data_IF_276708486145
#
_entry.id   IF_276708486145
#
_cell.length_a   1.000
_cell.length_b   1.000
_cell.length_c   1.000
_cell.angle_alpha   90.00
_cell.angle_beta   90.00
_cell.angle_gamma   90.00
#
_symmetry.space_group_name_H-M   'P 1'
#
loop_
_entity.id
_entity.type
_entity.pdbx_description
1 polymer ?
#
# COMPACT_ATOMS: atom_id res chain seq x y z
N UNK A 1 -28.40 -55.57 39.01
CA UNK A 1 -28.99 -54.74 37.76
C UNK A 1 -28.43 -53.51 38.23
N UNK A 2 -28.84 -52.77 39.01
CA UNK A 2 -28.07 -51.69 39.48
C UNK A 2 -26.34 -51.40 39.22
N UNK A 3 -25.64 -52.64 39.52
CA UNK A 3 -24.22 -52.25 39.42
C UNK A 3 -23.39 -52.20 38.27
N UNK A 4 -23.86 -52.58 37.30
CA UNK A 4 -23.67 -52.24 36.07
C UNK A 4 -24.11 -51.13 35.38
N UNK A 5 -24.96 -50.80 35.96
CA UNK A 5 -25.61 -48.97 35.24
C UNK A 5 -24.38 -47.76 35.52
N UNK A 6 -23.75 -48.10 36.32
CA UNK A 6 -22.93 -47.31 37.22
C UNK A 6 -21.50 -46.99 36.45
N UNK A 7 -20.82 -48.72 36.26
CA UNK A 7 -19.77 -48.77 34.94
C UNK A 7 -19.79 -48.40 33.49
N UNK A 8 -21.61 -48.05 33.18
CA UNK A 8 -20.97 -47.57 31.71
C UNK A 8 -21.68 -46.14 31.95
N UNK A 9 -21.61 -45.63 32.92
CA UNK A 9 -22.08 -43.74 32.93
C UNK A 9 -19.99 -43.60 33.13
N UNK A 10 -19.50 -44.45 33.72
CA UNK A 10 -18.12 -44.03 34.29
C UNK A 10 -16.94 -43.94 32.41
N UNK A 11 -17.47 -44.94 31.74
CA UNK A 11 -16.48 -44.83 30.45
C UNK A 11 -17.42 -43.84 29.55
N UNK A 12 -18.66 -42.81 29.40
CA UNK A 12 -19.14 -42.09 28.64
C UNK A 12 -18.56 -40.40 29.09
N UNK A 13 -18.03 -40.58 30.77
CA UNK A 13 -17.39 -39.14 30.97
C UNK A 13 -15.58 -38.86 30.14
N UNK A 14 -15.68 -39.95 30.70
CA UNK A 14 -13.88 -39.99 29.98
C UNK A 14 -13.51 -40.04 28.47
N UNK A 15 -14.86 -39.67 27.63
CA UNK A 15 -14.69 -39.71 26.09
C UNK A 15 -14.77 -38.35 26.24
N UNK A 16 -15.26 -37.27 27.15
CA UNK A 16 -15.92 -35.82 26.83
C UNK A 16 -14.44 -34.77 26.87
N UNK A 17 -13.75 -35.57 27.57
CA UNK A 17 -12.35 -34.91 28.25
C UNK A 17 -10.98 -34.83 27.45
N UNK A 18 -11.03 -35.39 26.34
CA UNK A 18 -10.02 -35.30 25.37
C UNK A 18 -9.40 -34.16 24.70
N UNK A 19 -8.41 -33.45 24.89
CA UNK A 19 -8.56 -32.06 24.20
C UNK A 19 -8.53 -32.26 22.74
N UNK A 20 -9.40 -31.25 22.46
CA UNK A 20 -9.28 -31.50 20.85
C UNK A 20 -7.98 -30.61 20.23
N UNK A 21 -7.16 -31.36 19.74
CA UNK A 21 -6.02 -31.00 18.94
C UNK A 21 -6.66 -30.59 17.95
N UNK A 22 -6.76 -28.97 18.06
CA UNK A 22 -6.95 -28.37 16.81
C UNK A 22 -5.80 -28.87 15.77
N UNK A 23 -5.85 -29.48 14.63
CA UNK A 23 -5.16 -29.90 13.96
C UNK A 23 -4.63 -28.90 13.25
N UNK A 24 -3.54 -28.27 13.46
CA UNK A 24 -2.41 -27.16 12.58
C UNK A 24 -2.70 -27.16 11.53
N UNK A 25 -2.70 -26.36 10.92
CA UNK A 25 -2.64 -26.46 9.47
C UNK A 25 -1.50 -26.96 8.65
N UNK A 26 -1.77 -28.30 7.74
CA UNK A 26 -0.42 -29.17 7.78
C UNK A 26 -0.19 -28.30 6.39
N UNK A 27 0.16 -27.14 6.13
CA UNK A 27 1.34 -26.70 4.83
C UNK A 27 1.07 -25.31 5.16
N UNK A 28 1.91 -24.77 4.02
CA UNK A 28 2.10 -23.29 3.76
C UNK A 28 0.64 -22.16 3.88
N UNK A 29 0.45 -21.55 4.59
CA UNK A 29 -0.68 -20.52 3.98
C UNK A 29 -0.59 -19.85 2.60
N UNK A 30 -0.93 -19.93 1.51
CA UNK A 30 -0.58 -19.18 0.16
C UNK A 30 -1.44 -17.82 0.22
N UNK A 31 -0.92 -16.66 -0.11
CA UNK A 31 -1.35 -15.45 -0.23
C UNK A 31 -1.20 -14.93 -1.43
N UNK A 32 -1.83 -14.40 -2.49
CA UNK A 32 -1.99 -13.86 -3.70
C UNK A 32 -2.20 -12.27 -3.33
N UNK A 33 -1.57 -11.09 -3.39
CA UNK A 33 -1.15 -10.18 -3.53
C UNK A 33 -0.94 -9.53 -5.15
N UNK A 34 -1.30 -8.09 -5.30
CA UNK A 34 -0.88 -7.51 -6.24
C UNK A 34 -0.99 -6.18 -5.72
N UNK A 35 0.48 -5.38 -6.14
CA UNK A 35 1.43 -3.86 -6.39
C UNK A 35 0.70 -2.87 -6.74
N UNK A 36 0.65 -1.95 -6.76
CA UNK A 36 -0.18 -0.51 -7.68
C UNK A 36 0.94 0.10 -8.48
N UNK A 37 1.84 -1.18 -9.14
CA UNK A 37 3.24 -0.37 -9.77
C UNK A 37 3.06 -1.29 -10.77
N UNK A 38 4.02 -0.56 -12.30
CA UNK A 38 4.18 -1.53 -12.91
C UNK A 38 5.29 -2.45 -12.88
N UNK A 39 5.11 -3.88 -13.47
CA UNK A 39 6.12 -4.33 -13.60
C UNK A 39 7.85 -4.01 -13.45
N UNK A 40 7.90 -2.76 -14.00
CA UNK A 40 9.27 -2.31 -14.49
C UNK A 40 9.93 -1.41 -13.61
N UNK A 41 8.86 -0.94 -12.79
CA UNK A 41 8.97 0.38 -11.38
C UNK A 41 9.71 -0.21 -10.25
N UNK A 42 10.57 0.23 -9.53
CA UNK A 42 11.52 0.10 -8.42
C UNK A 42 10.90 0.06 -7.31
N UNK A 43 9.58 0.28 -7.36
CA UNK A 43 8.54 0.39 -6.04
C UNK A 43 7.56 -1.24 -6.42
N UNK A 44 7.76 -1.87 -7.29
CA UNK A 44 7.16 -3.46 -7.67
C UNK A 44 8.32 -4.26 -6.88
N UNK A 45 9.51 -3.63 -7.05
CA UNK A 45 10.78 -4.71 -6.65
C UNK A 45 11.14 -4.09 -5.36
N UNK A 46 10.56 -3.30 -4.85
CA UNK A 46 10.43 -3.32 -3.16
C UNK A 46 8.84 -4.59 -2.24
N UNK A 47 7.93 -4.30 -3.05
CA UNK A 47 7.17 -4.88 -3.13
C UNK A 47 7.14 -6.91 -3.16
N UNK A 48 7.91 -7.21 -3.97
CA UNK A 48 8.72 -8.32 -4.24
C UNK A 48 9.63 -8.55 -3.32
N UNK A 49 10.85 -7.29 -2.05
CA UNK A 49 11.62 -7.56 -1.54
C UNK A 49 10.58 -8.11 0.08
N UNK A 50 9.86 -7.43 0.06
CA UNK A 50 8.47 -7.26 1.29
C UNK A 50 8.29 -8.77 1.14
N UNK A 51 7.82 -9.22 0.13
CA UNK A 51 7.02 -10.71 0.26
C UNK A 51 8.46 -11.63 0.52
N UNK A 52 9.53 -11.73 -0.49
CA UNK A 52 10.40 -12.54 0.09
C UNK A 52 11.11 -12.76 1.60
N UNK A 53 11.24 -11.15 2.24
CA UNK A 53 11.39 -11.19 3.30
C UNK A 53 10.26 -11.66 4.55
N UNK A 54 8.79 -11.68 4.27
CA UNK A 54 8.18 -12.14 4.52
C UNK A 54 8.15 -14.06 4.28
N UNK A 55 8.54 -14.51 3.40
CA UNK A 55 8.72 -15.24 3.29
C UNK A 55 10.00 -16.36 3.32
N UNK A 56 10.64 -15.53 3.94
CA UNK A 56 12.13 -16.50 4.21
C UNK A 56 11.97 -16.23 5.56
N UNK A 57 11.54 -15.23 6.66
CA UNK A 57 11.48 -14.61 7.82
C UNK A 57 10.21 -15.61 8.55
N UNK A 58 9.11 -16.58 7.84
CA UNK A 58 8.28 -17.94 8.22
C UNK A 58 8.69 -19.12 7.38
N UNK A 59 10.15 -19.30 7.42
CA UNK A 59 10.45 -20.63 6.67
C UNK A 59 9.71 -20.80 5.85
N UNK A 60 8.94 -20.50 4.94
CA UNK A 60 7.60 -20.97 3.60
C UNK A 60 6.44 -21.32 4.92
N UNK A 61 6.24 -21.10 5.75
CA UNK A 61 4.97 -21.27 6.68
C UNK A 61 3.92 -20.39 6.16
N UNK A 62 4.04 -19.11 5.60
CA UNK A 62 3.06 -17.96 4.78
C UNK A 62 4.11 -17.82 3.31
N UNK A 63 3.27 -18.00 2.24
CA UNK A 63 3.65 -17.42 1.06
C UNK A 63 2.97 -16.50 0.47
N UNK A 64 3.77 -15.59 0.14
CA UNK A 64 3.04 -14.34 -0.51
C UNK A 64 3.59 -14.11 -2.00
N UNK A 65 2.62 -14.27 -2.74
CA UNK A 65 3.58 -13.94 -4.31
C UNK A 65 2.55 -12.31 -4.49
N UNK A 66 3.60 -11.84 -5.52
CA UNK A 66 2.75 -10.43 -5.30
C UNK A 66 3.13 -10.26 -7.29
N UNK A 67 1.55 -9.85 -7.48
CA UNK A 67 1.67 -9.72 -9.10
C UNK A 67 1.88 -8.31 -9.39
N UNK A 68 2.10 -7.46 -10.48
CA UNK A 68 1.90 -6.27 -11.23
C UNK A 68 0.83 -5.77 -11.01
N UNK A 69 0.68 -4.17 -10.96
CA UNK A 69 -0.71 -3.30 -11.76
C UNK A 69 -1.17 -3.87 -12.71
N UNK A 70 -2.46 -4.13 -13.07
CA UNK A 70 -3.49 -4.86 -13.56
C UNK A 70 -3.69 -6.00 -14.00
N UNK A 71 -3.34 -7.11 -12.96
CA UNK A 71 -2.65 -8.55 -13.21
C UNK A 71 -4.42 -9.15 -12.94
N UNK A 72 -5.25 -8.32 -11.29
CA UNK A 72 -6.32 -8.96 -11.29
C UNK A 72 -6.76 -7.68 -11.34
N UNK A 73 -6.82 -6.38 -11.00
CA UNK A 73 -7.59 -5.27 -11.01
C UNK A 73 -6.69 -4.13 -11.56
N UNK A 74 -7.54 -3.40 -11.90
CA UNK A 74 -6.80 -1.88 -11.74
C UNK A 74 -6.03 -1.45 -10.74
N UNK A 75 -5.14 -0.16 -11.06
CA UNK A 75 -4.31 -0.35 -9.75
C UNK A 75 -4.99 0.58 -8.51
N UNK A 76 -5.79 1.48 -9.19
CA UNK A 76 -6.99 2.43 -8.09
C UNK A 76 -7.60 1.48 -7.41
N UNK A 77 -7.98 0.63 -7.95
CA UNK A 77 -8.96 -0.83 -7.43
C UNK A 77 -8.17 -1.65 -6.26
N UNK A 78 -7.13 -1.72 -6.09
CA UNK A 78 -6.52 -2.84 -5.53
C UNK A 78 -7.31 -2.50 -3.64
N UNK A 79 -7.17 -0.82 -3.07
CA UNK A 79 -8.03 -1.38 -1.69
C UNK A 79 -9.77 -2.02 -1.75
N UNK A 80 -9.96 -1.94 -2.49
CA UNK A 80 -11.56 -2.48 -2.53
C UNK A 80 -11.29 -4.22 -3.05
N UNK A 81 -10.17 -4.52 -3.95
CA UNK A 81 -10.35 -5.95 -4.23
C UNK A 81 -9.32 -6.51 -2.47
N UNK A 82 -8.92 -5.65 -1.96
CA UNK A 82 -8.39 -6.77 -0.63
C UNK A 82 -9.26 -6.43 0.04
N UNK A 83 -10.12 -5.54 0.35
CA UNK A 83 -11.43 -5.69 1.12
C UNK A 83 -12.64 -6.47 1.35
N UNK A 84 -12.65 -6.80 -0.09
CA UNK A 84 -14.01 -7.96 -0.84
C UNK A 84 -13.02 -9.26 -0.88
N UNK A 85 -11.65 -9.52 -0.37
CA UNK A 85 -10.84 -10.78 -0.25
C UNK A 85 -10.56 -11.34 -1.57
N UNK A 86 -10.70 -10.63 -3.02
CA UNK A 86 -10.19 -11.55 -4.63
C UNK A 86 -9.00 -10.71 -4.44
N UNK A 87 -8.72 -10.12 -3.57
CA UNK A 87 -6.90 -10.45 -3.57
C UNK A 87 -6.86 -10.85 -1.63
N UNK A 88 -5.70 -11.19 -1.30
CA UNK A 88 -5.26 -11.52 0.37
C UNK A 88 -4.79 -10.38 0.58
N UNK A 89 -3.78 -9.31 0.26
CA UNK A 89 -3.25 -8.32 0.18
C UNK A 89 -3.06 -7.42 -0.68
N UNK A 90 -1.97 -6.42 -0.33
CA UNK A 90 -1.39 -6.02 -1.64
C UNK A 90 -0.65 -4.39 -0.75
N UNK A 91 0.49 -3.77 -2.18
CA UNK A 91 1.18 -3.36 -1.75
C UNK A 91 0.85 -1.62 -2.79
N UNK A 92 0.89 -0.51 -1.99
CA UNK A 92 0.62 0.61 -2.78
C UNK A 92 0.67 1.83 -2.15
N UNK A 93 -0.25 2.83 -2.12
CA UNK A 93 -0.01 4.17 -1.30
C UNK A 93 -1.35 4.46 -0.78
N UNK A 94 -1.59 5.24 0.57
CA UNK A 94 -2.79 5.73 0.62
C UNK A 94 -3.43 6.80 -0.37
N UNK A 95 -2.09 7.92 -0.77
CA UNK A 95 -2.87 8.40 -2.07
C UNK A 95 -3.90 8.02 -2.77
N UNK A 96 -3.32 7.06 -3.42
CA UNK A 96 -4.08 5.83 -4.64
C UNK A 96 -6.06 5.77 -4.10
N UNK A 97 -6.32 6.49 -2.52
CA UNK A 97 -7.47 5.73 -1.89
C UNK A 97 -8.23 7.06 -2.05
N UNK A 98 -7.56 8.60 -2.17
CA UNK A 98 -8.02 9.68 -1.85
C UNK A 98 -9.68 9.68 -2.45
N UNK A 99 -10.16 9.12 -3.77
CA UNK A 99 -11.34 9.37 -4.49
C UNK A 99 -12.54 8.45 -3.32
N UNK A 100 -11.75 7.48 -2.55
CA UNK A 100 -12.79 7.01 -1.84
C UNK A 100 -12.60 7.90 -0.37
N UNK A 101 -11.95 8.07 0.37
CA UNK A 101 -11.89 8.76 0.94
C UNK A 101 -10.55 9.92 1.40
N UNK A 102 -10.33 11.17 1.16
CA UNK A 102 -9.64 11.99 0.86
C UNK A 102 -8.26 11.94 2.18
N UNK A 103 -8.91 11.74 3.56
CA UNK A 103 -8.26 11.78 4.34
C UNK A 103 -7.31 11.03 4.93
N UNK A 104 -7.51 9.21 3.79
CA UNK A 104 -6.09 8.71 3.33
C UNK A 104 -4.68 9.19 3.03
N UNK A 105 -4.99 10.40 2.37
CA UNK A 105 -4.13 10.87 1.78
C UNK A 105 -3.27 11.94 2.60
N UNK A 106 -3.20 12.21 3.96
CA UNK A 106 -2.55 12.92 5.01
C UNK A 106 -1.77 11.57 5.09
N UNK A 107 -1.48 10.28 4.81
CA UNK A 107 -0.81 9.54 5.42
C UNK A 107 0.30 9.42 4.43
N UNK A 108 0.27 9.80 3.28
CA UNK A 108 1.07 9.32 1.85
C UNK A 108 1.41 10.77 0.91
N UNK A 109 0.24 11.55 0.63
CA UNK A 109 0.38 12.73 -0.15
C UNK A 109 -0.10 13.94 -0.04
N UNK A 110 -0.15 14.49 1.96
CA UNK A 110 -0.22 15.42 2.05
C UNK A 110 1.14 16.27 2.35
N UNK A 111 0.41 17.67 3.13
CA UNK A 111 1.72 18.97 3.10
C UNK A 111 2.84 18.28 4.10
N UNK A 112 2.90 17.06 5.07
CA UNK A 112 3.23 16.37 6.20
C UNK A 112 3.87 17.70 7.53
N UNK A 113 3.52 18.68 7.35
CA UNK A 113 2.87 19.09 8.84
C UNK A 113 4.71 19.52 8.86
N UNK A 114 5.68 19.56 8.19
CA UNK A 114 6.91 19.45 8.56
C UNK A 114 7.73 18.44 8.75
N UNK A 115 7.10 17.54 8.89
CA UNK A 115 7.49 15.86 9.24
C UNK A 115 8.08 15.81 7.90
N UNK A 116 9.82 14.44 7.79
CA UNK A 116 10.40 13.59 7.07
C UNK A 116 9.25 12.54 7.00
N UNK A 117 9.65 11.62 6.16
CA UNK A 117 9.53 10.45 5.63
C UNK A 117 9.42 9.56 6.98
N UNK A 118 10.92 9.50 7.60
CA UNK A 118 10.82 8.95 8.90
C UNK A 118 10.08 9.27 10.01
N UNK A 119 9.89 10.79 9.69
CA UNK A 119 8.83 11.41 11.40
C UNK A 119 7.61 10.75 11.31
N UNK A 120 6.81 10.54 9.74
CA UNK A 120 5.22 10.19 9.39
C UNK A 120 5.51 8.76 10.52
N UNK A 121 6.68 8.09 9.80
CA UNK A 121 6.66 7.02 10.38
C UNK A 121 6.80 5.61 11.48
N UNK A 122 6.97 7.40 12.31
CA UNK A 122 7.65 7.01 13.83
C UNK A 122 6.22 7.71 14.41
N UNK A 123 5.56 8.89 13.97
CA UNK A 123 3.99 9.32 14.99
C UNK A 123 3.47 8.11 14.45
N UNK A 124 3.00 7.31 13.24
CA UNK A 124 2.23 6.24 12.41
C UNK A 124 2.40 5.02 13.77
N UNK A 125 3.69 4.95 14.09
CA UNK A 125 3.88 3.63 14.77
C UNK A 125 3.67 4.45 16.43
N UNK A 126 4.34 4.79 16.91
CA UNK A 126 3.97 5.60 18.49
C UNK A 126 2.83 6.78 18.83
N UNK A 127 2.52 7.48 17.59
CA UNK A 127 1.94 9.07 17.85
C UNK A 127 0.55 8.35 17.86
N UNK A 128 -0.07 7.05 17.23
CA UNK A 128 -1.65 6.98 17.28
C UNK A 128 -2.36 6.81 15.85
N UNK A 129 -1.14 7.50 14.53
CA UNK A 129 -1.30 7.47 13.66
C UNK A 129 -1.89 5.92 13.05
N UNK A 130 -1.42 4.83 13.85
CA UNK A 130 -1.87 3.45 12.99
C UNK A 130 -3.52 3.30 14.04
N UNK A 131 -3.60 3.75 14.72
CA UNK A 131 -4.81 4.07 15.37
C UNK A 131 -5.79 4.67 14.96
N UNK A 132 -5.37 5.62 14.24
CA UNK A 132 -6.30 6.83 13.65
C UNK A 132 -6.32 5.96 11.77
N UNK A 133 -5.51 5.48 11.54
CA UNK A 133 -5.72 4.81 10.22
C UNK A 133 -6.82 3.74 10.47
N UNK A 134 -6.57 2.70 11.00
CA UNK A 134 -7.30 1.54 11.91
C UNK A 134 -9.10 2.23 11.73
N UNK A 135 -9.26 2.97 12.63
CA UNK A 135 -10.54 4.05 12.43
C UNK A 135 -11.12 4.31 11.25
N UNK A 136 -10.25 4.46 10.81
CA UNK A 136 -10.32 5.39 9.49
C UNK A 136 -11.07 4.52 8.48
N UNK A 137 -10.39 3.32 8.33
CA UNK A 137 -10.90 2.26 7.31
C UNK A 137 -12.27 1.47 7.54
N UNK A 138 -12.53 1.30 9.60
CA UNK A 138 -13.45 1.09 9.65
C UNK A 138 -14.51 1.71 9.46
N UNK A 139 -14.36 3.05 9.24
CA UNK A 139 -15.83 3.95 9.21
C UNK A 139 -15.91 4.00 8.01
N UNK A 140 -15.15 3.98 6.92
CA UNK A 140 -15.85 3.55 5.67
C UNK A 140 -16.15 2.24 5.14
N UNK A 141 -15.90 1.44 6.02
CA UNK A 141 -16.32 -0.09 5.47
C UNK A 141 -15.25 -1.10 4.90
N UNK A 142 -13.86 -0.86 5.32
CA UNK A 142 -13.08 -1.23 4.32
C UNK A 142 -12.28 -2.93 5.49
N UNK A 143 -12.46 -3.93 4.84
CA UNK A 143 -11.81 -4.72 6.03
C UNK A 143 -10.45 -5.41 5.27
N UNK A 144 -9.45 -4.42 5.66
CA UNK A 144 -8.36 -4.05 5.56
C UNK A 144 -7.46 -3.82 7.42
N UNK A 145 -6.23 -4.91 7.35
CA UNK A 145 -5.17 -4.45 7.80
C UNK A 145 -4.06 -3.93 7.36
N UNK A 146 -3.87 -2.85 7.90
CA UNK A 146 -2.40 -1.84 7.16
C UNK A 146 -1.30 -1.44 8.05
N UNK A 147 -0.08 -1.45 7.44
CA UNK A 147 1.11 -0.85 7.79
C UNK A 147 1.52 -0.04 7.46
N UNK A 148 2.02 0.66 7.62
CA UNK A 148 3.12 1.50 6.68
C UNK A 148 4.72 1.15 6.97
N UNK A 149 5.16 1.14 5.73
CA UNK A 149 6.09 1.12 6.06
C UNK A 149 7.18 2.13 4.43
N UNK A 150 8.78 1.96 4.51
CA UNK A 150 9.33 3.19 3.80
C UNK A 150 9.62 4.24 4.05
N UNK A 151 10.61 5.06 4.16
CA UNK A 151 10.58 6.76 3.93
C UNK A 151 10.82 6.70 2.99
N UNK A 152 9.71 7.66 1.92
CA UNK A 152 10.03 8.01 0.55
C UNK A 152 10.20 9.29 0.74
N UNK A 153 11.17 9.83 -0.16
CA UNK A 153 11.62 11.17 -0.19
C UNK A 153 10.76 12.33 -0.82
N UNK A 154 11.20 13.25 -0.91
CA UNK A 154 9.90 14.34 -1.04
C UNK A 154 9.91 14.42 -2.72
N UNK A 155 8.71 14.66 -2.82
CA UNK A 155 8.19 13.79 -4.65
C UNK A 155 8.66 15.48 -5.26
N UNK A 156 9.30 15.39 -6.69
CA UNK A 156 9.95 16.20 -7.51
C UNK A 156 8.27 16.92 -7.86
N UNK A 157 8.62 18.19 -8.64
CA UNK A 157 7.49 18.85 -9.22
C UNK A 157 6.67 18.20 -10.36
N UNK A 158 7.99 17.67 -10.80
CA UNK A 158 7.36 16.66 -11.68
C UNK A 158 8.35 17.10 -13.44
N UNK A 159 7.29 16.17 -14.10
CA UNK A 159 7.85 16.19 -15.57
C UNK A 159 7.42 17.18 -17.00
N UNK A 160 7.46 17.91 -17.45
CA UNK A 160 7.22 18.60 -17.95
C UNK A 160 7.47 19.29 -19.39
N UNK A 161 6.61 19.34 -20.66
CA UNK A 161 7.15 19.52 -21.85
C UNK A 161 7.78 21.35 -22.06
N UNK A 162 7.55 21.63 -20.96
CA UNK A 162 7.66 23.54 -20.94
C UNK A 162 8.07 23.96 -19.90
N UNK A 163 9.25 24.39 -18.94
CA UNK A 163 9.52 24.48 -17.51
C UNK A 163 8.16 25.82 -16.83
N UNK A 164 8.15 24.95 -15.58
CA UNK A 164 6.83 26.03 -15.05
C UNK A 164 7.77 27.10 -14.03
N UNK A 165 7.78 28.31 -14.59
CA UNK A 165 8.74 29.29 -13.37
C UNK A 165 7.69 30.37 -12.80
N UNK A 166 6.33 29.97 -12.70
CA UNK A 166 4.96 30.89 -11.85
C UNK A 166 4.19 30.01 -11.92
N UNK A 167 3.50 30.43 -10.54
CA UNK A 167 2.14 29.78 -10.60
C UNK A 167 1.09 29.54 -11.75
N UNK A 168 1.29 31.15 -12.63
CA UNK A 168 0.44 31.23 -13.75
C UNK A 168 0.68 29.94 -15.01
N UNK A 169 1.83 29.60 -14.93
CA UNK A 169 1.91 28.63 -15.86
C UNK A 169 0.96 27.21 -15.66
N UNK A 170 0.67 27.52 -14.35
CA UNK A 170 -0.59 26.25 -13.72
C UNK A 170 -1.83 26.45 -14.39
N UNK A 171 -2.20 27.40 -15.07
CA UNK A 171 -3.41 27.62 -15.47
C UNK A 171 -3.90 26.79 -17.03
N UNK A 172 -4.76 26.25 -17.14
CA UNK A 172 -4.99 25.26 -17.89
C UNK A 172 -4.08 23.96 -18.78
N UNK A 173 -2.96 23.42 -17.59
CA UNK A 173 -2.08 22.96 -17.57
C UNK A 173 -2.92 21.60 -17.51
N UNK A 174 -2.87 20.68 -18.23
CA UNK A 174 -3.21 19.12 -18.49
C UNK A 174 -1.78 18.89 -17.66
N UNK A 175 -2.34 18.36 -16.00
CA UNK A 175 -1.41 17.71 -14.79
C UNK A 175 -1.82 16.39 -14.42
N UNK A 176 -0.63 15.51 -14.32
CA UNK A 176 -0.89 14.42 -13.83
C UNK A 176 -0.93 14.32 -11.84
N UNK A 177 -1.59 14.79 -11.28
CA UNK A 177 -0.98 13.94 -10.05
C UNK A 177 -2.06 13.22 -9.28
N UNK A 178 -1.76 12.71 -7.68
CA UNK A 178 -2.53 12.37 -6.92
C UNK A 178 -2.88 12.73 -5.63
N UNK A 179 -3.56 12.19 -4.79
CA UNK A 179 -3.78 12.40 -3.18
C UNK A 179 -4.45 14.13 -3.36
N UNK A 180 -3.97 14.68 -1.78
CA UNK A 180 -3.95 16.16 -2.06
C UNK A 180 -3.84 17.10 -2.42
N UNK A 181 -2.99 16.90 -3.81
CA UNK A 181 -2.45 17.78 -4.99
C UNK A 181 -3.11 17.94 -5.85
N UNK A 182 -4.20 16.67 -5.85
CA UNK A 182 -5.08 17.35 -6.82
C UNK A 182 -6.10 18.30 -6.76
N UNK A 183 -6.41 18.97 -5.24
CA UNK A 183 -7.32 20.24 -4.99
C UNK A 183 -5.99 21.10 -5.22
N UNK A 184 -4.93 21.48 -4.56
CA UNK A 184 -4.16 21.99 -4.96
C UNK A 184 -3.75 22.84 -6.20
N UNK A 185 -3.28 21.75 -7.33
CA UNK A 185 -3.04 21.95 -8.40
C UNK A 185 -4.46 22.53 -9.16
N UNK A 186 -5.60 21.68 -8.63
CA UNK A 186 -6.97 22.56 -9.53
C UNK A 186 -7.09 24.13 -9.07
N UNK A 187 -7.23 24.18 -7.72
CA UNK A 187 -7.09 25.90 -7.22
C UNK A 187 -5.78 26.58 -7.83
N UNK A 188 -4.72 26.19 -8.10
CA UNK A 188 -3.97 27.05 -8.95
C UNK A 188 -4.49 27.05 -10.79
N UNK A 189 -5.16 26.34 -11.02
CA UNK A 189 -5.99 26.67 -12.59
C UNK A 189 -5.13 25.48 -13.10
N UNK A 190 -4.75 24.42 -13.06
CA UNK A 190 -4.56 23.63 -13.41
C UNK A 190 -5.53 22.17 -14.14
N UNK A 191 -5.71 21.62 -15.21
CA UNK A 191 -6.89 20.59 -15.53
C UNK A 191 -6.13 19.30 -15.10
N UNK A 192 -6.29 18.95 -14.29
CA UNK A 192 -5.32 17.96 -13.32
C UNK A 192 -6.46 16.40 -13.68
N UNK A 193 -5.64 15.34 -13.94
CA UNK A 193 -6.10 14.27 -13.66
C UNK A 193 -5.01 13.10 -12.98
N UNK A 194 -5.66 12.42 -12.02
CA UNK A 194 -5.33 11.54 -12.03
C UNK A 194 -5.17 10.02 -12.25
N UNK A 195 -3.90 9.47 -12.63
CA UNK A 195 -3.71 8.40 -13.50
C UNK A 195 -2.72 7.54 -12.41
N UNK A 196 -2.58 6.16 -12.49
CA UNK A 196 -2.15 5.09 -12.07
C UNK A 196 -0.50 5.55 -12.77
N UNK A 197 1.03 5.30 -12.36
CA UNK A 197 2.02 5.06 -12.15
C UNK A 197 2.21 4.61 -13.85
N UNK A 198 1.89 3.53 -14.29
CA UNK A 198 1.72 2.70 -15.66
C UNK A 198 0.84 3.11 -17.05
N UNK A 199 -0.01 4.05 -16.57
CA UNK A 199 -0.72 5.01 -17.14
C UNK A 199 -0.06 6.92 -18.34
N UNK A 200 0.93 7.16 -17.04
CA UNK A 200 1.11 8.50 -17.18
C UNK A 200 2.08 8.34 -18.45
N UNK A 201 3.17 7.97 -18.80
CA UNK A 201 3.92 7.96 -20.30
C UNK A 201 2.84 7.90 -21.43
N UNK A 202 2.35 6.69 -21.56
CA UNK A 202 1.29 6.66 -22.72
C UNK A 202 0.73 7.84 -22.77
N UNK A 203 0.32 8.54 -21.84
CA UNK A 203 -0.57 9.94 -21.38
C UNK A 203 -0.03 11.05 -22.12
N UNK A 204 1.51 11.00 -21.27
CA UNK A 204 2.16 12.16 -21.89
C UNK A 204 2.85 12.09 -23.34
N UNK A 205 2.60 11.02 -23.94
CA UNK A 205 2.95 10.85 -25.32
C UNK A 205 1.90 10.95 -26.30
N UNK A 206 1.06 10.74 -26.02
CA UNK A 206 -0.32 10.98 -26.90
C UNK A 206 -1.27 12.90 -26.79
N UNK A 207 0.01 13.11 -25.78
CA UNK A 207 -0.60 14.67 -25.40
C UNK A 207 -1.96 14.66 -24.91
N UNK A 208 -2.34 14.07 -23.91
CA UNK A 208 -2.85 14.04 -22.99
C UNK A 208 -2.95 14.71 -21.54
N UNK A 209 -1.30 14.49 -21.40
CA UNK A 209 -0.91 15.20 -20.59
C UNK A 209 0.20 16.35 -20.89
N UNK A 210 0.07 17.41 -20.33
CA UNK A 210 1.00 18.65 -20.57
C UNK A 210 2.34 18.66 -19.47
N UNK A 211 2.32 17.74 -17.95
CA UNK A 211 3.52 17.44 -17.14
C UNK A 211 2.76 16.37 -16.44
N UNK A 212 3.43 16.10 -15.51
CA UNK A 212 2.88 14.45 -14.44
C UNK A 212 4.21 14.53 -13.57
N UNK A 213 3.90 14.36 -12.07
CA UNK A 213 4.42 13.89 -10.86
C UNK A 213 4.21 12.27 -10.84
N UNK A 214 5.50 11.46 -10.34
CA UNK A 214 5.35 10.23 -10.23
C UNK A 214 5.72 9.94 -8.62
N UNK A 215 7.51 9.64 -8.79
CA UNK A 215 8.00 9.54 -8.27
C UNK A 215 9.72 10.23 -7.69
N UNK A 216 11.15 9.82 -8.19
CA UNK A 216 11.68 10.57 -8.34
C UNK A 216 12.25 10.28 -9.58
N UNK A 217 13.43 11.37 -9.94
CA UNK A 217 14.16 11.43 -11.42
C UNK A 217 14.62 9.51 -11.77
N UNK A 218 15.04 9.53 -11.13
CA UNK A 218 15.75 7.84 -11.28
C UNK A 218 14.54 6.72 -11.68
N UNK A 219 13.48 6.66 -10.99
CA UNK A 219 12.67 5.84 -11.04
C UNK A 219 11.64 5.99 -11.98
N UNK A 220 11.53 7.58 -12.37
CA UNK A 220 10.77 7.93 -13.69
C UNK A 220 11.76 7.78 -15.03
N UNK A 221 12.75 7.76 -14.62
CA UNK A 221 13.62 7.62 -15.52
C UNK A 221 13.36 6.21 -16.57
N UNK A 222 13.50 5.00 -15.40
CA UNK A 222 13.35 3.66 -16.23
C UNK A 222 11.89 3.16 -16.49
N UNK A 223 11.02 4.40 -15.99
CA UNK A 223 9.65 4.13 -16.61
C UNK A 223 9.75 4.77 -17.77
N UNK A 224 10.16 5.67 -18.61
CA UNK A 224 10.85 6.24 -19.92
C UNK A 224 10.46 7.76 -19.82
N UNK A 225 10.05 8.46 -18.81
CA UNK A 225 9.71 9.97 -18.49
C UNK A 225 10.23 10.96 -19.45
N UNK A 226 11.45 10.89 -19.33
CA UNK A 226 13.11 11.57 -20.42
C UNK A 226 12.18 11.33 -21.82
N UNK A 227 11.64 10.15 -22.63
CA UNK A 227 11.36 10.03 -23.91
C UNK A 227 10.50 11.08 -24.15
N UNK A 228 9.26 11.21 -23.32
CA UNK A 228 8.52 11.94 -23.89
C UNK A 228 8.87 13.75 -23.13
N UNK A 229 9.18 13.53 -21.89
CA UNK A 229 9.45 15.37 -21.82
C UNK A 229 10.96 15.37 -21.30
N UNK A 230 11.33 16.35 -21.98
CA UNK A 230 13.00 16.70 -21.20
C UNK A 230 13.20 17.55 -20.23
N UNK A 231 11.86 18.32 -19.73
CA UNK A 231 12.34 18.99 -18.25
C UNK A 231 11.73 18.05 -17.17
N UNK A 232 12.88 18.11 -16.41
CA UNK A 232 12.16 17.59 -15.09
C UNK A 232 12.72 18.53 -13.82
N UNK A 233 11.96 18.99 -12.92
CA UNK A 233 11.48 19.96 -12.18
C UNK A 233 11.49 19.26 -10.80
N UNK A 234 12.72 19.27 -10.11
CA UNK A 234 12.36 18.37 -8.66
C UNK A 234 12.57 19.09 -7.50
N UNK A 235 12.39 20.92 -7.44
CA UNK A 235 12.08 21.23 -6.33
C UNK A 235 10.10 21.23 -6.03
N UNK A 236 9.73 20.57 -4.93
CA UNK A 236 8.65 21.01 -5.00
C UNK A 236 8.34 21.14 -3.38
N UNK A 237 6.76 20.98 -2.81
CA UNK A 237 6.69 21.00 -1.21
C UNK A 237 5.06 20.37 -1.07
N UNK A 238 4.70 20.12 -2.76
CA UNK A 238 3.38 19.64 -2.29
C UNK A 238 2.84 18.08 -1.60
N UNK A 239 4.18 17.21 -1.65
CA UNK A 239 4.05 16.10 -1.53
C UNK A 239 5.59 15.58 -0.72
N UNK A 240 5.80 16.98 0.41
CA UNK A 240 6.96 16.58 0.69
C UNK A 240 7.42 15.60 1.59
N UNK A 241 6.32 14.55 2.30
CA UNK A 241 7.04 13.08 2.40
C UNK A 241 6.08 12.24 2.22
N UNK A 242 6.25 11.02 2.05
CA UNK A 242 5.91 9.53 1.45
C UNK A 242 5.82 8.61 2.27
N UNK A 243 5.30 7.66 2.19
CA UNK A 243 5.40 6.51 3.15
C UNK A 243 4.64 4.98 1.76
N UNK A 244 5.08 3.88 1.90
CA UNK A 244 4.23 3.19 1.23
C UNK A 244 3.37 2.42 2.45
N UNK A 245 2.86 1.87 2.27
CA UNK A 245 1.22 0.91 2.47
C UNK A 245 1.42 -0.38 2.02
N UNK A 246 1.72 -1.24 2.87
CA UNK A 246 0.94 -2.91 2.89
C UNK A 246 -0.40 -3.18 3.43
N UNK A 247 -0.83 -3.70 2.80
CA UNK A 247 -2.31 -4.51 3.21
C UNK A 247 -2.55 -5.80 2.78
N UNK A 248 -3.69 -5.81 4.40
CA UNK A 248 -4.10 -7.61 4.68
C UNK A 248 -5.35 -7.47 4.32
N UNK A 249 -6.48 -8.43 3.28
CA UNK A 249 -7.41 -8.66 3.88
C UNK A 249 -7.67 -8.72 5.44
N UNK A 250 -8.39 -8.28 6.29
CA UNK A 250 -8.11 -8.10 7.53
C UNK A 250 -8.44 -9.62 8.17
N UNK A 251 -9.91 -10.02 7.58
CA UNK A 251 -10.56 -11.67 7.64
C UNK A 251 -9.06 -12.62 7.85
N UNK A 252 -8.68 -12.21 6.50
CA UNK A 252 -7.26 -13.56 6.43
C UNK A 252 -6.47 -13.18 7.50
N UNK A 253 -5.88 -11.79 7.68
CA UNK A 253 -5.07 -11.84 8.64
C UNK A 253 -5.60 -11.98 10.27
N UNK A 254 -6.51 -11.75 10.55
CA UNK A 254 -7.12 -12.19 11.67
C UNK A 254 -7.05 -13.78 12.33
N UNK A 255 -7.06 -14.13 11.20
CA UNK A 255 -7.16 -15.89 11.32
C UNK A 255 -5.83 -16.33 11.17
N UNK A 256 -4.43 -15.40 11.16
CA UNK A 256 -2.90 -15.82 11.10
C UNK A 256 -2.48 -16.21 12.55
N UNK A 257 -1.64 -17.12 12.51
CA UNK A 257 -0.82 -17.15 13.85
C UNK A 257 -0.50 -16.28 14.75
N UNK A 258 0.00 -15.90 15.85
CA UNK A 258 0.78 -14.93 16.49
C UNK A 258 1.75 -15.29 15.54
N UNK A 259 2.24 -15.75 15.62
CA UNK A 259 3.97 -15.84 15.34
C UNK A 259 3.70 -15.34 14.05
N UNK A 260 3.03 -16.08 12.95
CA UNK A 260 3.05 -15.19 11.69
C UNK A 260 2.93 -13.54 11.45
N UNK A 261 2.01 -12.97 12.60
CA UNK A 261 1.65 -11.48 12.83
C UNK A 261 2.79 -10.89 13.05
N UNK A 262 3.59 -11.50 14.03
CA UNK A 262 4.98 -10.88 14.68
C UNK A 262 6.30 -10.77 13.73
N UNK A 263 6.02 -11.80 13.22
CA UNK A 263 6.72 -11.85 11.67
C UNK A 263 6.68 -10.89 10.83
N UNK A 264 5.40 -10.74 10.31
CA UNK A 264 4.94 -9.68 9.39
C UNK A 264 5.34 -8.13 9.34
N UNK A 265 5.00 -8.10 11.13
CA UNK A 265 5.75 -6.60 11.40
C UNK A 265 6.79 -6.36 11.80
N UNK A 266 7.69 -7.53 11.84
CA UNK A 266 9.31 -7.46 12.14
C UNK A 266 9.64 -7.43 10.51
N UNK A 267 9.29 -7.90 9.69
CA UNK A 267 9.17 -7.70 8.08
C UNK A 267 8.98 -6.16 7.65
N UNK A 268 8.22 -5.69 8.05
CA UNK A 268 7.71 -4.37 8.17
C UNK A 268 8.67 -3.23 7.96
N UNK A 269 9.34 -3.57 9.37
CA UNK A 269 10.23 -3.18 10.09
C UNK A 269 11.97 -3.51 9.29
N UNK A 270 12.13 -4.33 8.91
CA UNK A 270 13.44 -4.86 7.86
C UNK A 270 13.15 -4.38 6.26
N UNK A 271 12.01 -4.53 5.64
CA UNK A 271 11.99 -3.41 4.39
C UNK A 271 12.15 -1.77 4.59
N UNK A 272 11.65 -1.25 5.75
CA UNK A 272 11.86 0.05 5.78
C UNK A 272 13.15 0.37 6.31
N UNK A 273 13.92 -0.69 6.68
CA UNK A 273 15.72 -0.18 7.09
C UNK A 273 16.31 -0.29 5.56
N UNK A 274 16.19 -1.23 4.87
CA UNK A 274 16.64 -1.35 3.63
C UNK A 274 16.75 -0.47 2.80
N UNK A 275 15.53 0.67 2.63
CA UNK A 275 15.29 1.60 1.56
C UNK A 275 15.40 2.92 2.12
#
# INVERSE_FOLDING_TARGET
>A
RRRNLLKGAAIAAGAMSAPMIAKAQSGPINMRWQSTWPAKDIFHEYALDYAKKVNDMTGGDLKIEVLPAGSVVPAFGLLEAVSKGTLDGGHGVLGYHYGKQNALALWNSGPAFGMDANMILAWHKYGGGAELLSKLYASIGSNVQSFLYGPMATQPLGWFKKPITKTADFKGLKFRTNGLAIDLFTAMGAAVNALPGGEIVPAMDRGLLDGAEFNNASSDRLLGFPDVSKVCMLQSYHQSAETFEIMFNKTKYDALPAKLKAIIAGATEAASADM
#
